data_IF_018869574213
#
_entry.id   IF_018869574213
#
_cell.length_a   1.000
_cell.length_b   1.000
_cell.length_c   1.000
_cell.angle_alpha   90.00
_cell.angle_beta   90.00
_cell.angle_gamma   90.00
#
_symmetry.space_group_name_H-M   'P 1'
#
loop_
_entity.id
_entity.type
_entity.pdbx_description
1 polymer ?
#
# COMPACT_ATOMS: atom_id res chain seq x y z
N UNK A 1 42.97 8.03 16.84
CA UNK A 1 41.21 8.27 17.03
C UNK A 1 40.66 7.72 15.70
N UNK A 2 40.18 6.47 15.45
CA UNK A 2 39.68 6.04 14.09
C UNK A 2 38.44 6.51 13.73
N UNK A 3 38.47 6.95 12.50
CA UNK A 3 37.38 7.29 11.28
C UNK A 3 36.46 6.72 11.41
N UNK A 4 35.15 7.12 11.78
CA UNK A 4 34.03 6.16 11.98
C UNK A 4 32.90 6.32 10.53
N UNK A 5 33.49 5.79 9.07
CA UNK A 5 32.98 6.45 8.03
C UNK A 5 31.88 5.37 7.58
N UNK A 6 31.35 4.23 8.64
CA UNK A 6 30.25 3.64 8.44
C UNK A 6 29.04 4.00 9.08
N UNK A 7 27.69 3.88 8.52
CA UNK A 7 26.70 4.27 8.82
C UNK A 7 26.49 3.21 9.86
N UNK A 8 26.21 3.28 11.36
CA UNK A 8 26.29 2.47 12.12
C UNK A 8 24.90 2.13 12.23
N UNK A 9 24.56 0.87 11.51
CA UNK A 9 23.19 0.07 11.95
C UNK A 9 22.63 -0.09 13.23
N UNK A 10 21.39 0.47 13.64
CA UNK A 10 21.27 1.02 14.95
C UNK A 10 19.95 0.53 15.58
N UNK A 11 19.53 -0.16 15.97
CA UNK A 11 18.14 -0.37 16.62
C UNK A 11 16.62 0.84 16.32
N UNK A 12 17.64 2.27 15.72
CA UNK A 12 16.34 3.12 15.13
C UNK A 12 16.05 2.65 13.79
N UNK A 13 17.20 2.17 12.89
CA UNK A 13 16.84 1.72 11.58
C UNK A 13 15.85 0.23 11.72
N UNK A 14 16.39 -0.38 13.01
CA UNK A 14 15.04 -1.98 12.82
C UNK A 14 13.82 -0.99 13.09
N UNK A 15 13.82 -0.29 13.66
CA UNK A 15 12.16 0.55 13.89
C UNK A 15 11.78 1.23 12.83
N UNK A 16 12.95 1.60 12.04
CA UNK A 16 12.10 2.70 11.00
C UNK A 16 11.84 1.50 9.55
N UNK A 17 12.70 0.52 9.60
CA UNK A 17 12.46 -0.83 8.66
C UNK A 17 11.43 -1.11 9.08
N UNK A 18 10.49 -1.92 10.16
CA UNK A 18 9.35 -2.53 10.81
C UNK A 18 8.30 -1.38 10.16
N UNK A 19 8.50 -0.50 10.89
CA UNK A 19 7.53 0.83 9.90
C UNK A 19 7.25 0.86 8.98
N UNK A 20 8.61 0.89 7.67
CA UNK A 20 8.20 0.78 6.37
C UNK A 20 7.57 -0.53 6.11
N UNK A 21 7.95 -1.46 6.32
CA UNK A 21 7.16 -2.97 6.02
C UNK A 21 5.91 -2.90 6.46
N UNK A 22 5.56 -2.15 7.19
CA UNK A 22 3.93 -2.44 7.62
C UNK A 22 3.50 -1.70 6.51
N UNK A 23 4.04 0.35 6.56
CA UNK A 23 3.08 1.31 5.18
C UNK A 23 2.94 0.44 4.44
N UNK A 24 4.39 -0.53 3.60
CA UNK A 24 4.36 -0.99 2.41
C UNK A 24 3.15 -1.89 2.43
N UNK A 25 3.29 -2.78 3.17
CA UNK A 25 1.72 -3.50 3.08
C UNK A 25 0.42 -3.43 3.39
N UNK A 26 0.08 -1.74 4.40
CA UNK A 26 -1.06 -1.44 4.42
C UNK A 26 -1.20 -0.65 2.98
N UNK A 27 -0.27 -0.26 2.76
CA UNK A 27 -0.69 0.74 1.07
C UNK A 27 -1.00 -0.26 0.04
N UNK A 28 -0.02 -1.61 0.58
CA UNK A 28 0.03 -2.74 -0.88
C UNK A 28 -2.13 -3.20 -0.62
N UNK A 29 -2.12 -3.65 0.08
CA UNK A 29 -3.71 -3.46 0.28
C UNK A 29 -4.76 -2.68 -0.01
N UNK A 30 -4.28 -0.88 0.53
CA UNK A 30 -4.87 0.06 -0.14
C UNK A 30 -5.08 -0.06 -1.90
N UNK A 31 -3.69 -0.01 -2.42
CA UNK A 31 -4.03 0.14 -3.36
C UNK A 31 -4.72 -0.73 -4.19
N UNK A 32 -4.58 -2.16 -3.89
CA UNK A 32 -5.28 -3.26 -4.39
C UNK A 32 -7.02 -3.45 -4.28
N UNK A 33 -7.15 -2.74 -3.16
CA UNK A 33 -8.80 -2.36 -3.08
C UNK A 33 -9.02 -0.97 -3.96
N UNK A 34 -8.49 -0.19 -4.04
CA UNK A 34 -8.86 0.99 -5.23
C UNK A 34 -8.98 0.14 -6.82
N UNK A 35 -8.06 -0.16 -6.80
CA UNK A 35 -7.55 -0.83 -8.48
C UNK A 35 -8.51 -2.81 -8.58
N UNK A 36 -9.45 -2.43 -7.49
CA UNK A 36 -9.82 -3.67 -7.76
C UNK A 36 -9.33 -5.29 -7.92
N UNK A 37 -8.35 -5.32 -7.16
CA UNK A 37 -7.13 -6.92 -7.35
C UNK A 37 -6.16 -6.41 -8.39
N UNK A 38 -5.76 -5.61 -8.83
CA UNK A 38 -4.74 -5.36 -9.81
C UNK A 38 -3.22 -5.38 -9.11
N UNK A 39 -2.95 -6.79 -8.50
CA UNK A 39 -1.95 -6.98 -8.12
C UNK A 39 -0.30 -6.44 -8.76
N UNK A 40 -0.37 -6.35 -9.58
CA UNK A 40 0.68 -5.41 -10.26
C UNK A 40 0.65 -3.85 -10.29
N UNK A 41 -0.21 -3.55 -10.59
CA UNK A 41 -0.44 -1.93 -10.36
C UNK A 41 -0.46 -1.99 -8.74
N UNK A 42 -0.57 -2.44 -7.20
CA UNK A 42 -0.31 -2.66 -5.81
C UNK A 42 1.30 -2.80 -5.63
N UNK A 43 1.32 -3.83 -6.42
CA UNK A 43 2.90 -3.96 -6.25
C UNK A 43 4.34 -3.08 -6.62
N UNK A 44 3.64 -2.13 -8.02
CA UNK A 44 4.37 -1.16 -8.38
C UNK A 44 4.14 0.40 -7.71
N UNK A 45 3.00 0.58 -7.09
CA UNK A 45 2.62 1.78 -6.59
C UNK A 45 3.57 1.95 -4.86
N UNK A 46 3.53 0.57 -4.92
CA UNK A 46 4.47 0.79 -3.22
C UNK A 46 5.76 0.69 -3.50
N UNK A 47 6.14 -0.28 -4.21
CA UNK A 47 7.78 0.23 -4.54
C UNK A 47 8.26 1.74 -4.67
N UNK A 48 7.24 2.42 -5.22
CA UNK A 48 7.51 3.97 -5.73
C UNK A 48 6.93 4.69 -4.40
N UNK A 49 6.21 4.14 -3.67
CA UNK A 49 5.99 4.93 -1.79
C UNK A 49 7.46 4.65 -1.39
N UNK A 50 7.76 3.25 -1.18
CA UNK A 50 8.98 3.20 -0.77
C UNK A 50 10.12 3.84 -1.30
N UNK A 51 10.45 4.19 -2.25
CA UNK A 51 11.65 4.95 -2.84
C UNK A 51 11.37 6.56 -2.29
N UNK A 52 9.96 6.75 -2.06
CA UNK A 52 10.04 8.47 -1.55
C UNK A 52 9.92 8.26 -0.15
N UNK A 53 9.59 7.20 0.77
CA UNK A 53 10.02 6.98 1.99
C UNK A 53 11.33 7.12 2.24
N UNK A 54 11.97 6.05 1.42
CA UNK A 54 13.77 6.13 1.37
C UNK A 54 14.51 7.81 1.42
N UNK A 55 13.99 8.10 0.55
CA UNK A 55 14.93 9.40 -0.27
C UNK A 55 14.38 10.91 1.36
N UNK A 56 12.95 10.64 1.75
CA UNK A 56 12.73 11.61 2.67
C UNK A 56 13.33 11.53 3.87
N UNK A 57 13.04 9.81 4.62
CA UNK A 57 13.74 9.25 5.72
C UNK A 57 15.17 8.85 6.12
N UNK A 58 15.51 8.09 4.60
CA UNK A 58 16.89 7.79 4.86
C UNK A 58 18.36 8.61 4.23
N UNK A 59 17.90 9.22 3.20
CA UNK A 59 18.59 9.82 2.74
C UNK A 59 19.56 11.14 3.88
N UNK A 60 18.57 11.98 4.74
CA UNK A 60 19.32 12.71 5.23
C UNK A 60 20.19 12.28 6.51
N UNK A 61 19.55 11.35 6.99
CA UNK A 61 20.44 10.28 7.84
C UNK A 61 21.82 10.63 7.25
N UNK A 62 22.21 9.72 5.73
CA UNK A 62 23.35 9.72 5.34
C UNK A 62 24.09 11.16 4.97
N UNK A 63 23.71 11.83 4.70
CA UNK A 63 23.58 13.33 4.56
C UNK A 63 24.33 14.25 6.12
N UNK A 64 23.44 13.80 7.47
CA UNK A 64 23.95 14.12 8.41
C UNK A 64 24.92 13.66 8.70
N UNK A 65 24.95 12.02 8.83
CA UNK A 65 26.71 11.27 9.16
C UNK A 65 28.19 11.76 8.35
N UNK A 66 27.85 12.17 7.12
CA UNK A 66 28.98 12.37 6.32
C UNK A 66 30.27 13.48 6.74
N UNK A 67 31.11 12.91 6.02
CA UNK A 67 32.57 13.74 7.00
C UNK A 67 32.99 14.91 6.09
N UNK A 68 32.65 14.93 4.53
CA UNK A 68 32.83 15.90 3.81
C UNK A 68 32.01 16.74 2.94
N UNK A 69 32.53 17.64 2.68
CA UNK A 69 31.25 18.69 2.05
C UNK A 69 30.34 19.31 2.69
N UNK A 70 30.29 19.74 3.93
CA UNK A 70 29.58 19.50 4.68
C UNK A 70 28.29 21.01 4.43
N UNK A 71 28.79 21.65 3.97
CA UNK A 71 28.03 23.14 3.36
C UNK A 71 27.07 22.79 2.40
N UNK A 72 27.16 22.19 1.48
CA UNK A 72 26.41 21.14 0.43
C UNK A 72 25.60 20.51 1.05
N UNK A 73 26.21 19.16 2.00
CA UNK A 73 24.95 18.34 2.35
C UNK A 73 24.16 18.71 3.48
N UNK A 74 24.55 19.76 4.44
CA UNK A 74 23.67 20.52 5.51
C UNK A 74 22.08 21.28 4.81
N UNK A 75 22.39 21.43 3.45
CA UNK A 75 21.38 22.30 2.41
C UNK A 75 20.03 21.20 2.18
N UNK A 76 21.07 20.02 1.74
CA UNK A 76 20.02 19.24 1.17
C UNK A 76 19.26 18.38 2.10
N UNK A 77 20.48 18.42 3.84
CA UNK A 77 19.39 17.51 4.52
C UNK A 77 18.29 18.31 5.35
N UNK A 78 18.39 19.92 5.32
CA UNK A 78 17.09 20.70 5.77
C UNK A 78 16.12 20.91 4.41
N UNK A 79 16.18 20.77 2.86
CA UNK A 79 15.12 20.60 1.99
C UNK A 79 14.74 19.19 2.72
N UNK A 80 15.13 17.79 2.76
CA UNK A 80 14.67 16.72 2.29
C UNK A 80 13.71 16.57 3.87
N UNK A 81 14.50 17.22 5.14
CA UNK A 81 13.79 17.00 6.40
C UNK A 81 13.04 17.76 6.23
N UNK A 82 12.67 18.78 6.07
CA UNK A 82 11.55 20.50 6.11
C UNK A 82 10.35 20.02 5.22
N UNK A 83 10.61 19.26 4.17
CA UNK A 83 9.54 18.46 3.10
C UNK A 83 9.48 17.42 3.28
N UNK A 84 9.98 16.11 4.25
CA UNK A 84 9.21 15.39 4.40
C UNK A 84 7.86 15.15 5.41
N UNK A 85 7.12 15.82 5.87
CA UNK A 85 5.68 15.90 6.19
C UNK A 85 4.89 16.13 5.05
N UNK A 86 5.11 16.85 4.13
CA UNK A 86 4.10 16.90 2.75
C UNK A 86 4.39 15.78 1.94
N UNK A 87 5.19 15.09 1.56
CA UNK A 87 5.49 14.26 0.89
C UNK A 87 5.37 12.76 1.68
N UNK A 88 5.45 12.77 2.74
CA UNK A 88 4.74 11.70 4.15
C UNK A 88 3.19 12.08 3.97
N UNK A 89 2.25 12.96 4.06
CA UNK A 89 1.05 12.89 3.38
C UNK A 89 0.49 12.19 2.15
N UNK A 90 1.35 12.72 1.22
CA UNK A 90 0.96 12.39 -0.08
C UNK A 90 0.68 10.98 -0.37
N UNK A 91 2.25 10.29 0.19
CA UNK A 91 2.40 8.74 0.32
C UNK A 91 1.40 8.09 0.85
N UNK A 92 1.09 8.47 1.77
CA UNK A 92 0.08 7.69 2.93
C UNK A 92 -1.77 7.39 2.45
N UNK A 93 -1.52 8.43 0.74
CA UNK A 93 -3.05 8.13 0.77
C UNK A 93 -3.57 6.68 0.53
N UNK A 94 -3.26 5.85 0.16
CA UNK A 94 -3.05 4.60 -0.22
C UNK A 94 -3.64 3.55 1.25
N UNK A 95 -2.49 4.27 2.12
CA UNK A 95 -2.56 3.58 3.22
C UNK A 95 -3.91 4.33 4.09
N UNK A 96 -3.94 5.32 4.29
CA UNK A 96 -5.44 6.05 4.84
C UNK A 96 -6.73 5.38 3.64
N UNK A 97 -6.83 5.49 2.60
CA UNK A 97 -7.79 4.28 1.73
C UNK A 97 -8.29 2.92 2.37
N UNK A 98 -7.08 2.02 2.62
CA UNK A 98 -7.18 0.90 3.31
C UNK A 98 -7.98 0.84 4.85
N UNK A 99 -7.73 1.56 5.89
CA UNK A 99 -8.38 2.10 6.89
C UNK A 99 -9.74 2.51 6.76
N UNK A 100 -9.56 3.40 5.59
CA UNK A 100 -11.77 3.73 5.49
C UNK A 100 -12.18 2.28 4.80
N UNK A 101 -11.38 1.15 4.14
CA UNK A 101 -12.08 0.12 3.90
C UNK A 101 -12.29 -0.59 5.43
N UNK A 102 -11.08 -0.74 5.75
CA UNK A 102 -11.28 -1.44 7.56
C UNK A 102 -12.39 -0.84 8.24
N UNK A 103 -12.53 0.43 8.53
CA UNK A 103 -13.97 1.29 9.03
C UNK A 103 -14.83 0.34 8.30
N UNK A 104 -15.35 0.19 6.85
CA UNK A 104 -16.10 -0.72 7.01
C UNK A 104 -16.00 -2.13 6.94
N UNK A 105 -15.40 -2.66 7.08
CA UNK A 105 -14.87 -4.01 6.99
C UNK A 105 -16.00 -5.30 7.87
N UNK A 106 -17.15 -5.13 8.28
CA UNK A 106 -18.36 -5.72 8.89
C UNK A 106 -19.07 -5.90 7.57
N UNK A 107 -19.49 -4.21 7.27
CA UNK A 107 -20.58 -4.61 5.83
C UNK A 107 -19.55 -5.52 4.96
N UNK A 108 -18.58 -4.86 4.76
CA UNK A 108 -17.64 -5.91 3.83
C UNK A 108 -17.60 -7.12 3.34
N UNK A 109 -17.00 -7.99 4.78
CA UNK A 109 -17.32 -8.88 4.93
C UNK A 109 -18.53 -9.92 5.16
N UNK A 110 -20.06 -9.47 5.76
CA UNK A 110 -20.71 -9.53 6.14
C UNK A 110 -21.20 -9.93 4.09
N UNK A 111 -21.37 -8.61 3.75
CA UNK A 111 -22.12 -8.43 2.37
C UNK A 111 -20.86 -9.97 1.26
N UNK A 112 -19.85 -10.06 1.92
CA UNK A 112 -18.84 -11.29 1.02
C UNK A 112 -19.50 -12.05 1.31
N UNK A 113 -19.34 -12.43 2.25
CA UNK A 113 -19.98 -14.16 3.18
C UNK A 113 -21.27 -14.24 2.58
N UNK A 114 -22.44 -14.08 3.02
CA UNK A 114 -23.95 -13.87 2.40
C UNK A 114 -23.80 -13.91 0.57
N UNK A 115 -22.98 -12.90 0.20
CA UNK A 115 -23.35 -13.47 -1.59
C UNK A 115 -22.65 -14.97 -1.71
N UNK A 116 -21.43 -15.19 -1.33
CA UNK A 116 -21.03 -16.44 -1.84
C UNK A 116 -22.17 -17.57 -1.21
N UNK A 117 -22.07 -17.32 -0.18
CA UNK A 117 -23.21 -18.40 0.08
C UNK A 117 -24.88 -18.25 -0.70
N UNK A 118 -24.88 -17.24 -1.11
CA UNK A 118 -26.36 -17.32 -1.38
C UNK A 118 -26.23 -17.81 -2.82
N UNK A 119 -25.41 -18.51 -3.65
CA UNK A 119 -24.76 -19.11 -4.84
C UNK A 119 -25.11 -20.54 -4.21
N UNK A 120 -24.85 -21.47 -3.09
CA UNK A 120 -25.32 -22.56 -2.85
C UNK A 120 -26.81 -22.53 -3.30
N UNK A 121 -27.59 -21.62 -3.21
CA UNK A 121 -29.34 -21.96 -4.05
C UNK A 121 -29.32 -22.23 -5.35
N UNK A 122 -28.04 -22.28 -5.83
CA UNK A 122 -28.25 -22.79 -7.59
C UNK A 122 -28.38 -24.39 -7.74
N UNK A 123 -27.46 -24.51 -6.49
CA UNK A 123 -27.93 -26.40 -6.57
C UNK A 123 -29.06 -26.83 -6.02
N UNK A 124 -29.51 -26.41 -5.08
CA UNK A 124 -30.95 -26.47 -4.43
C UNK A 124 -31.97 -26.34 -5.93
N UNK A 125 -32.33 -24.97 -6.80
CA UNK A 125 -32.91 -24.66 -7.79
C UNK A 125 -32.71 -25.77 -8.89
N UNK A 126 -31.44 -26.52 -8.87
CA UNK A 126 -31.27 -27.49 -10.05
C UNK A 126 -32.32 -29.01 -9.62
N UNK A 127 -31.59 -29.10 -8.17
CA UNK A 127 -32.27 -29.91 -7.73
C UNK A 127 -33.38 -30.08 -8.08
N UNK A 128 -34.14 -29.46 -7.63
CA UNK A 128 -35.75 -28.93 -7.91
C UNK A 128 -36.59 -28.96 -9.37
N UNK A 129 -35.48 -28.44 -10.06
CA UNK A 129 -35.79 -28.31 -11.67
C UNK A 129 -35.39 -29.90 -12.04
N UNK A 130 -34.70 -30.65 -11.40
CA UNK A 130 -34.14 -32.15 -12.33
C UNK A 130 -35.21 -33.03 -11.51
N UNK A 131 -35.49 -32.90 -10.75
CA UNK A 131 -36.29 -33.90 -9.97
C UNK A 131 -38.00 -33.69 -9.91
N UNK A 132 -37.93 -32.24 -10.50
CA UNK A 132 -39.24 -31.94 -11.58
C UNK A 132 -39.84 -32.65 -12.42
N UNK A 133 -38.68 -32.19 -13.53
CA UNK A 133 -38.16 -33.14 -15.16
C UNK A 133 -38.20 -34.78 -15.33
N UNK A 134 -37.70 -35.01 -14.16
CA UNK A 134 -37.79 -36.79 -13.66
C UNK A 134 -39.09 -37.05 -13.68
N UNK A 135 -39.70 -36.27 -12.36
CA UNK A 135 -41.25 -36.82 -12.02
C UNK A 135 -42.21 -36.85 -13.56
N UNK A 136 -41.93 -35.44 -13.85
CA UNK A 136 -42.93 -35.37 -15.54
C UNK A 136 -42.71 -36.44 -16.65
N UNK A 137 -41.09 -36.54 -16.49
CA UNK A 137 -40.62 -38.17 -17.29
C UNK A 137 -41.13 -39.36 -17.17
N UNK A 138 -41.44 -39.59 -15.74
CA UNK A 138 -42.33 -40.50 -15.41
C UNK A 138 -43.77 -41.13 -15.50
N UNK A 139 -44.57 -40.04 -15.66
CA UNK A 139 -45.70 -39.62 -15.65
C UNK A 139 -46.02 -39.39 -16.64
N UNK A 140 -45.52 -38.93 -17.45
CA UNK A 140 -45.49 -39.25 -19.31
C UNK A 140 -44.99 -40.75 -19.74
N UNK A 141 -44.59 -41.40 -19.47
CA UNK A 141 -44.25 -43.09 -19.61
C UNK A 141 -45.00 -43.63 -19.14
N UNK A 142 -45.56 -43.50 -17.80
CA UNK A 142 -46.63 -44.43 -17.28
C UNK A 142 -48.13 -44.11 -17.95
N UNK A 143 -48.42 -43.03 -18.73
CA UNK A 143 -49.44 -42.60 -19.56
C UNK A 143 -49.18 -43.22 -20.96
N UNK A 144 -48.70 -43.47 -21.23
CA UNK A 144 -48.24 -43.98 -22.55
C UNK A 144 -48.15 -45.99 -22.07
N UNK A 145 -48.31 -46.35 -21.32
CA UNK A 145 -48.29 -47.69 -20.83
C UNK A 145 -46.73 -48.59 -21.29
N UNK A 146 -45.76 -47.59 -20.70
CA UNK A 146 -44.30 -48.44 -21.21
C UNK A 146 -44.73 -49.27 -20.07
N UNK A 147 -43.46 -50.67 -20.51
CA UNK A 147 -43.40 -51.79 -19.50
C UNK A 147 -42.62 -51.38 -18.17
N UNK A 148 -43.20 -52.39 -17.17
CA UNK A 148 -42.74 -51.64 -16.23
C UNK A 148 -40.83 -51.27 -15.82
N UNK A 149 -40.12 -52.20 -16.41
CA UNK A 149 -39.09 -52.77 -16.72
C UNK A 149 -38.33 -51.15 -17.62
N UNK A 150 -38.79 -51.12 -18.69
CA UNK A 150 -38.43 -50.61 -19.37
C UNK A 150 -38.20 -48.51 -19.18
N UNK A 151 -39.37 -48.48 -18.54
CA UNK A 151 -39.74 -47.46 -18.05
C UNK A 151 -38.97 -46.99 -16.41
N UNK A 152 -38.97 -48.03 -15.50
CA UNK A 152 -37.56 -47.88 -14.92
C UNK A 152 -35.99 -47.42 -15.19
N UNK A 153 -35.89 -48.36 -16.53
CA UNK A 153 -34.78 -48.03 -16.99
C UNK A 153 -34.50 -46.30 -17.52
N UNK A 154 -35.52 -46.23 -18.32
CA UNK A 154 -35.63 -44.76 -18.87
C UNK A 154 -35.44 -43.98 -17.68
N UNK A 155 -36.52 -43.77 -17.06
CA UNK A 155 -35.99 -42.96 -15.40
C UNK A 155 -35.13 -42.58 -15.10
N UNK A 156 -34.60 -44.13 -14.87
CA UNK A 156 -32.80 -43.87 -13.83
C UNK A 156 -31.95 -43.08 -14.94
N UNK A 157 -32.19 -43.66 -16.32
CA UNK A 157 -30.93 -42.51 -17.49
C UNK A 157 -31.21 -41.42 -17.53
N UNK A 158 -32.44 -40.75 -16.70
CA UNK A 158 -32.59 -39.75 -17.29
C UNK A 158 -31.98 -38.84 -15.59
N UNK A 159 -32.25 -39.52 -14.74
CA UNK A 159 -31.79 -39.39 -13.39
C UNK A 159 -30.22 -39.29 -13.50
N UNK A 160 -29.44 -40.24 -14.08
CA UNK A 160 -28.09 -40.35 -14.03
C UNK A 160 -27.32 -39.02 -15.19
N UNK A 161 -28.85 -38.46 -16.19
CA UNK A 161 -27.75 -37.73 -16.78
C UNK A 161 -28.19 -36.00 -16.03
N UNK A 162 -29.23 -35.71 -15.01
CA UNK A 162 -29.36 -34.58 -14.27
C UNK A 162 -28.46 -34.88 -12.84
N UNK A 163 -28.57 -35.78 -12.24
CA UNK A 163 -28.19 -36.03 -10.75
C UNK A 163 -27.29 -37.38 -10.94
N UNK A 164 -26.05 -37.49 -11.45
CA UNK A 164 -24.85 -38.34 -11.27
C UNK A 164 -23.70 -37.76 -10.81
N UNK A 165 -22.56 -38.43 -10.83
CA UNK A 165 -21.06 -38.52 -10.22
C UNK A 165 -20.24 -36.95 -10.27
N UNK A 166 -21.06 -36.38 -12.13
CA UNK A 166 -20.50 -35.03 -12.61
C UNK A 166 -21.21 -34.01 -11.82
N UNK A 167 -22.07 -34.09 -11.30
CA UNK A 167 -23.12 -32.89 -10.58
C UNK A 167 -22.69 -33.12 -9.02
N UNK A 168 -22.75 -34.23 -8.57
CA UNK A 168 -22.22 -33.92 -7.10
C UNK A 168 -20.73 -34.11 -6.91
N UNK A 169 -20.23 -34.02 -7.81
CA UNK A 169 -18.35 -33.94 -7.67
C UNK A 169 -18.47 -32.37 -7.94
N UNK A 170 -19.17 -31.79 -8.53
CA UNK A 170 -19.61 -30.45 -8.91
C UNK A 170 -20.04 -29.50 -7.68
N UNK A 171 -21.45 -30.11 -6.61
CA UNK A 171 -21.79 -29.68 -5.85
C UNK A 171 -20.60 -29.55 -4.44
N UNK A 172 -19.95 -30.79 -4.38
CA UNK A 172 -18.86 -30.97 -3.48
C UNK A 172 -17.95 -29.92 -3.34
N UNK A 173 -17.62 -29.82 -4.36
CA UNK A 173 -15.89 -29.22 -4.97
C UNK A 173 -16.67 -27.55 -4.39
N UNK A 174 -17.58 -27.09 -5.08
CA UNK A 174 -18.23 -25.86 -5.37
C UNK A 174 -18.59 -25.66 -3.54
N UNK A 175 -19.34 -26.39 -2.78
CA UNK A 175 -19.98 -26.15 -1.50
C UNK A 175 -19.01 -26.16 -0.82
N UNK A 176 -18.18 -26.99 -0.91
CA UNK A 176 -15.97 -26.34 0.12
C UNK A 176 -15.52 -25.58 -0.18
N UNK A 177 -15.64 -25.06 -1.88
CA UNK A 177 -14.56 -23.85 -2.16
C UNK A 177 -15.48 -22.67 -1.40
N UNK A 178 -16.91 -22.36 -1.59
CA UNK A 178 -17.79 -21.54 -0.70
C UNK A 178 -17.54 -21.56 0.47
N UNK A 179 -17.65 -22.78 1.16
CA UNK A 179 -17.31 -22.55 2.54
C UNK A 179 -15.99 -22.58 3.09
N UNK A 180 -15.19 -22.65 2.63
CA UNK A 180 -13.77 -22.45 2.85
C UNK A 180 -13.38 -20.45 2.37
N UNK A 181 -14.22 -20.33 1.60
CA UNK A 181 -14.33 -18.63 1.02
C UNK A 181 -15.22 -18.09 2.37
N UNK A 182 -15.69 -18.33 3.28
CA UNK A 182 -16.77 -18.04 4.11
C UNK A 182 -16.12 -17.24 5.56
N UNK A 183 -15.43 -16.26 5.01
CA UNK A 183 -14.45 -16.31 6.34
C UNK A 183 -12.86 -15.15 6.17
N UNK A 184 -12.72 -14.98 4.87
CA UNK A 184 -12.05 -13.99 4.27
C UNK A 184 -12.75 -12.35 4.83
N UNK A 185 -11.58 -11.94 5.43
CA UNK A 185 -11.40 -10.85 6.11
C UNK A 185 -10.60 -9.57 5.53
N UNK A 186 -10.80 -8.39 5.71
CA UNK A 186 -10.61 -7.43 4.60
C UNK A 186 -8.57 -7.24 4.90
N UNK A 187 -8.30 -7.77 5.82
CA UNK A 187 -7.02 -8.11 5.86
C UNK A 187 -6.17 -8.92 4.46
N UNK A 188 -7.08 -9.84 3.74
CA UNK A 188 -6.67 -11.04 3.07
C UNK A 188 -7.18 -10.56 1.92
N UNK A 189 -5.76 -9.79 1.46
CA UNK A 189 -5.58 -9.50 -0.03
C UNK A 189 -6.24 -10.09 -1.39
N UNK A 190 -6.78 -11.60 -0.95
CA UNK A 190 -6.82 -12.10 -2.23
C UNK A 190 -8.64 -12.05 -2.08
N UNK A 191 -9.33 -11.69 -0.61
CA UNK A 191 -10.80 -11.36 -0.58
C UNK A 191 -11.40 -11.10 -2.09
N UNK A 192 -10.32 -9.40 -2.73
CA UNK A 192 -11.20 -8.81 -3.39
C UNK A 192 -10.38 -9.57 -4.96
N UNK A 193 -9.51 -9.79 -5.03
CA UNK A 193 -8.84 -10.61 -6.24
C UNK A 193 -9.42 -11.94 -6.55
N UNK A 194 -10.51 -12.15 -5.67
CA UNK A 194 -11.36 -13.92 -5.89
C UNK A 194 -12.30 -13.09 -5.80
N UNK A 195 -12.53 -11.63 -5.53
CA UNK A 195 -14.40 -11.32 -5.95
C UNK A 195 -14.46 -11.73 -7.68
N UNK A 196 -13.80 -11.15 -8.51
CA UNK A 196 -13.78 -11.47 -9.94
C UNK A 196 -13.76 -13.25 -9.97
N UNK A 197 -13.09 -13.50 -9.64
CA UNK A 197 -12.97 -15.27 -9.93
C UNK A 197 -14.04 -15.73 -9.12
N UNK A 198 -14.42 -15.31 -8.43
CA UNK A 198 -16.18 -16.20 -7.40
C UNK A 198 -16.70 -15.52 -8.59
N UNK A 199 -17.06 -14.34 -9.60
CA UNK A 199 -18.44 -14.20 -10.43
C UNK A 199 -17.91 -15.21 -11.13
N UNK A 200 -16.38 -15.19 -11.95
CA UNK A 200 -16.53 -16.21 -13.05
C UNK A 200 -16.95 -17.81 -12.51
N UNK A 201 -16.62 -18.24 -11.37
CA UNK A 201 -16.93 -19.32 -10.76
C UNK A 201 -18.31 -19.83 -11.10
N UNK A 202 -18.70 -18.76 -10.36
CA UNK A 202 -20.31 -18.90 -9.97
C UNK A 202 -21.17 -18.77 -11.77
N UNK A 203 -20.64 -18.42 -12.54
CA UNK A 203 -20.66 -18.33 -13.74
C UNK A 203 -20.44 -19.59 -14.42
N UNK A 204 -19.58 -20.50 -14.13
CA UNK A 204 -18.89 -21.56 -14.79
C UNK A 204 -19.82 -22.72 -14.11
N UNK A 205 -20.09 -22.39 -12.84
CA UNK A 205 -21.08 -23.74 -12.06
C UNK A 205 -22.24 -23.42 -12.46
N UNK A 206 -23.26 -22.77 -12.86
CA UNK A 206 -25.11 -22.33 -13.10
C UNK A 206 -24.43 -22.94 -14.70
N UNK A 207 -22.89 -22.48 -15.52
CA UNK A 207 -23.34 -23.36 -17.01
C UNK A 207 -22.97 -24.66 -17.20
N UNK A 208 -22.78 -24.90 -16.32
CA UNK A 208 -22.43 -26.66 -15.84
C UNK A 208 -23.67 -27.46 -15.90
N UNK A 209 -24.57 -26.69 -14.54
CA UNK A 209 -25.43 -27.12 -14.60
C UNK A 209 -26.92 -27.13 -15.72
N UNK A 210 -26.35 -25.78 -16.99
CA UNK A 210 -27.22 -25.74 -17.64
C UNK A 210 -27.23 -26.84 -18.90
N UNK A 211 -25.42 -27.18 -18.75
CA UNK A 211 -25.57 -27.94 -20.01
C UNK A 211 -25.48 -29.50 -19.17
N UNK A 212 -25.21 -30.04 -18.20
CA UNK A 212 -25.98 -31.15 -17.82
C UNK A 212 -27.59 -31.76 -18.31
N UNK A 213 -28.11 -30.86 -17.86
CA UNK A 213 -30.13 -30.70 -18.45
C UNK A 213 -29.74 -30.04 -20.09
N UNK A 214 -29.13 -29.96 -20.84
CA UNK A 214 -29.34 -29.33 -21.96
C UNK A 214 -29.58 -30.60 -23.21
N UNK A 215 -29.16 -31.66 -22.53
CA UNK A 215 -29.69 -32.81 -23.60
C UNK A 215 -30.59 -33.16 -23.19
N UNK A 216 -31.87 -33.84 -24.39
CA UNK A 216 -33.36 -33.71 -24.15
C UNK A 216 -33.45 -35.24 -24.73
N UNK A 217 -34.32 -35.78 -23.83
CA UNK A 217 -34.48 -37.67 -24.59
C UNK A 217 -35.72 -37.63 -25.44
N UNK A 218 -35.48 -38.35 -26.33
CA UNK A 218 -36.57 -38.47 -27.59
C UNK A 218 -38.02 -38.16 -26.96
N UNK A 219 -38.16 -39.56 -25.38
CA UNK A 219 -39.65 -39.79 -25.65
C UNK A 219 -39.63 -38.54 -24.06
N UNK A 220 -39.08 -37.89 -24.12
CA UNK A 220 -39.67 -36.52 -22.78
C UNK A 220 -40.63 -35.77 -23.41
N UNK A 221 -41.98 -34.98 -22.69
CA UNK A 221 -42.76 -34.09 -22.98
C UNK A 221 -42.34 -33.05 -23.68
N UNK A 222 -43.27 -32.78 -24.73
CA UNK A 222 -42.90 -31.69 -25.60
C UNK A 222 -42.75 -30.69 -24.83
N UNK A 223 -41.56 -29.59 -25.04
CA UNK A 223 -41.58 -28.50 -24.13
C UNK A 223 -40.72 -28.16 -23.13
N UNK A 224 -40.05 -29.44 -22.91
CA UNK A 224 -38.81 -29.28 -21.77
C UNK A 224 -37.79 -28.61 -22.36
N UNK A 225 -37.32 -27.46 -21.39
CA UNK A 225 -36.47 -26.56 -21.64
C UNK A 225 -35.25 -26.69 -20.73
N UNK A 226 -33.84 -26.78 -21.37
CA UNK A 226 -32.84 -26.64 -19.89
C UNK A 226 -33.07 -25.68 -18.81
N UNK A 227 -32.21 -26.22 -17.85
CA UNK A 227 -31.78 -25.46 -16.64
C UNK A 227 -31.35 -24.28 -17.05
N UNK A 228 -31.97 -22.82 -16.60
CA UNK A 228 -31.68 -21.56 -17.09
C UNK A 228 -30.72 -21.09 -16.36
N UNK A 229 -29.35 -20.75 -17.32
CA UNK A 229 -28.32 -20.07 -16.82
C UNK A 229 -28.73 -18.66 -16.24
N UNK A 230 -30.13 -18.06 -16.15
CA UNK A 230 -30.39 -16.96 -15.08
C UNK A 230 -31.08 -17.09 -13.85
N UNK A 231 -30.26 -17.85 -13.25
CA UNK A 231 -31.03 -18.50 -11.78
C UNK A 231 -30.65 -17.13 -11.06
N UNK A 232 -31.65 -17.36 -9.99
CA UNK A 232 -32.14 -15.73 -9.36
C UNK A 232 -30.92 -15.68 -8.11
N UNK A 233 -30.63 -16.85 -7.28
CA UNK A 233 -29.46 -16.99 -6.57
C UNK A 233 -28.21 -16.41 -7.32
N UNK A 234 -27.91 -16.60 -8.17
CA UNK A 234 -26.25 -16.03 -8.92
C UNK A 234 -26.44 -14.70 -9.41
N UNK A 235 -27.56 -14.06 -9.72
CA UNK A 235 -28.19 -13.04 -10.43
C UNK A 235 -27.51 -12.15 -9.07
N UNK A 236 -28.39 -12.26 -8.44
CA UNK A 236 -28.14 -11.74 -6.85
C UNK A 236 -27.04 -11.80 -5.71
N UNK A 237 -26.44 -12.92 -6.39
CA UNK A 237 -24.81 -12.93 -5.60
C UNK A 237 -24.52 -12.17 -6.16
N UNK A 238 -23.99 -12.25 -7.65
CA UNK A 238 -23.37 -10.93 -8.48
C UNK A 238 -23.64 -9.71 -8.40
N UNK A 239 -25.20 -9.37 -8.54
CA UNK A 239 -25.18 -7.79 -8.03
C UNK A 239 -24.90 -7.38 -6.50
N UNK A 240 -24.80 -8.31 -5.20
CA UNK A 240 -23.85 -7.62 -4.26
C UNK A 240 -22.84 -8.22 -4.63
N UNK A 241 -22.19 -8.79 -5.43
CA UNK A 241 -20.53 -8.32 -5.40
C UNK A 241 -19.95 -7.95 -6.09
N UNK A 242 -21.02 -6.90 -6.83
CA UNK A 242 -20.56 -5.36 -7.59
C UNK A 242 -21.21 -4.29 -6.91
N UNK A 243 -22.30 -4.82 -6.28
CA UNK A 243 -22.20 -3.64 -5.09
C UNK A 243 -21.44 -3.46 -4.46
N UNK A 244 -20.72 -4.33 -3.71
CA UNK A 244 -19.57 -4.19 -3.02
C UNK A 244 -18.56 -3.87 -3.39
N UNK A 245 -18.23 -3.93 -4.70
CA UNK A 245 -17.34 -3.33 -5.56
C UNK A 245 -17.08 -1.55 -5.06
N UNK A 246 -18.00 -1.06 -5.12
CA UNK A 246 -18.07 0.56 -4.98
C UNK A 246 -17.99 1.07 -3.73
N UNK A 247 -18.09 0.23 -2.91
CA UNK A 247 -17.48 0.24 -1.28
C UNK A 247 -16.28 0.57 -0.82
N UNK A 248 -15.32 -0.31 -1.31
CA UNK A 248 -14.33 -0.72 -1.38
C UNK A 248 -13.19 0.25 -2.44
N UNK A 249 -13.65 0.68 -3.88
CA UNK A 249 -12.90 1.21 -4.54
C UNK A 249 -13.44 2.99 -4.52
N UNK A 250 -14.40 3.05 -3.34
CA UNK A 250 -14.28 4.84 -2.76
C UNK A 250 -13.45 5.04 -1.91
N UNK A 251 -12.58 6.37 -2.62
CA UNK A 251 -11.96 6.80 -1.57
C UNK A 251 -12.84 8.01 -0.65
N UNK A 252 -12.53 7.68 0.75
CA UNK A 252 -12.89 8.22 1.47
C UNK A 252 -11.86 9.30 2.07
N UNK A 253 -12.47 10.33 2.96
CA UNK A 253 -11.44 10.82 4.49
C UNK A 253 -10.67 10.28 5.08
N UNK A 254 -9.48 10.11 5.60
CA UNK A 254 -9.01 8.95 6.18
C UNK A 254 -9.58 9.10 7.88
N UNK A 255 -9.84 8.15 8.17
CA UNK A 255 -10.06 7.66 9.75
C UNK A 255 -9.19 8.05 10.67
N UNK A 256 -10.13 8.46 11.85
CA UNK A 256 -9.06 8.84 12.95
C UNK A 256 -8.30 8.16 13.40
N UNK A 257 -8.38 6.66 13.66
CA UNK A 257 -7.37 5.40 13.40
C UNK A 257 -6.18 5.74 12.49
N UNK A 258 -6.49 5.70 11.30
CA UNK A 258 -5.55 6.08 10.35
C UNK A 258 -4.54 7.00 10.43
N UNK A 259 -5.18 8.65 10.77
CA UNK A 259 -4.34 9.74 11.27
C UNK A 259 -3.16 9.06 12.27
N UNK A 260 -4.08 8.68 13.68
CA UNK A 260 -3.57 8.40 14.68
C UNK A 260 -1.88 7.40 14.38
N UNK A 261 -2.34 6.10 13.62
CA UNK A 261 -1.50 5.44 13.42
C UNK A 261 -0.33 5.93 12.54
N UNK A 262 -0.57 6.53 11.44
CA UNK A 262 -0.20 7.28 10.96
C UNK A 262 0.93 8.30 10.99
N UNK A 263 0.37 9.10 12.69
CA UNK A 263 1.67 9.91 13.09
C UNK A 263 2.79 8.97 13.85
N UNK A 264 1.87 7.81 14.45
CA UNK A 264 3.42 6.95 14.83
C UNK A 264 3.71 6.35 14.09
N UNK A 265 3.51 6.41 12.86
CA UNK A 265 4.62 5.63 11.99
C UNK A 265 5.66 6.90 11.02
N UNK A 266 4.89 7.89 11.22
CA UNK A 266 5.83 9.25 10.78
C UNK A 266 7.05 9.48 11.81
N UNK A 267 6.63 9.31 13.18
CA UNK A 267 7.75 9.37 14.62
C UNK A 267 9.15 8.06 14.40
N UNK A 268 8.28 6.77 14.20
CA UNK A 268 8.84 5.59 14.01
C UNK A 268 10.09 5.83 13.02
N UNK A 269 9.79 6.14 11.94
CA UNK A 269 10.19 6.30 10.60
C UNK A 269 11.77 7.74 10.79
N UNK A 270 11.40 8.78 12.04
CA UNK A 270 12.08 9.93 12.23
C UNK A 270 13.46 9.09 13.34
N UNK A 271 13.46 7.86 13.94
CA UNK A 271 14.41 7.17 14.41
C UNK A 271 15.51 7.29 14.06
N UNK A 272 15.76 6.46 13.06
CA UNK A 272 17.47 6.59 12.42
C UNK A 272 17.90 7.68 12.70
N UNK A 273 17.19 9.53 11.68
CA UNK A 273 17.73 10.72 11.81
C UNK A 273 18.19 10.90 13.29
N UNK A 274 17.15 10.33 14.32
CA UNK A 274 17.24 11.30 15.63
C UNK A 274 18.28 10.61 16.63
N UNK A 275 19.11 9.33 15.86
CA UNK A 275 19.77 8.58 16.68
C UNK A 275 21.44 8.87 16.16
N UNK A 276 21.16 8.97 15.14
CA UNK A 276 22.13 9.69 13.86
C UNK A 276 23.34 10.60 14.85
N UNK A 277 23.95 10.50 14.68
CA UNK A 277 25.46 11.48 15.69
C UNK A 277 26.01 12.43 13.97
N UNK A 278 25.62 13.69 13.78
CA UNK A 278 26.76 14.61 12.87
C UNK A 278 28.30 14.47 13.44
N UNK A 279 28.96 14.47 12.03
CA UNK A 279 30.72 14.11 13.03
C UNK A 279 30.82 15.63 13.36
N UNK A 280 31.90 15.11 14.26
CA UNK A 280 32.20 16.51 15.44
C UNK A 280 33.21 17.18 14.46
N UNK A 281 33.16 17.28 13.16
CA UNK A 281 33.75 17.76 12.39
C UNK A 281 33.06 19.11 12.29
N UNK A 282 31.39 18.86 11.85
CA UNK A 282 30.35 19.99 11.41
C UNK A 282 30.41 20.71 12.56
N UNK A 283 30.38 22.51 12.21
CA UNK A 283 29.94 23.24 13.11
C UNK A 283 28.79 23.46 12.41
N UNK A 284 27.98 23.34 11.17
CA UNK A 284 26.54 23.05 10.76
C UNK A 284 25.52 22.14 11.85
N UNK A 285 24.48 23.30 12.17
CA UNK A 285 23.02 22.30 13.11
C UNK A 285 21.94 22.11 11.99
N UNK A 286 21.01 21.53 12.06
CA UNK A 286 20.02 21.49 11.65
C UNK A 286 19.29 22.78 11.85
N UNK A 287 19.05 23.59 12.75
CA UNK A 287 18.90 24.93 12.88
C UNK A 287 20.11 25.49 13.03
N UNK A 288 20.50 26.00 12.48
CA UNK A 288 21.81 27.52 12.77
C UNK A 288 22.77 26.76 12.15
N UNK A 289 24.21 27.37 12.79
CA UNK A 289 25.70 27.15 13.29
C UNK A 289 25.89 27.46 14.31
N UNK A 290 27.37 26.37 14.77
CA UNK A 290 28.10 26.97 15.73
C UNK A 290 29.21 28.09 15.67
N UNK A 291 28.36 29.16 15.57
CA UNK A 291 28.84 30.40 14.95
C UNK A 291 27.87 31.82 15.38
N UNK A 292 26.74 31.46 14.75
CA UNK A 292 25.94 32.80 14.94
C UNK A 292 25.37 33.16 16.18
N UNK A 293 25.80 32.75 17.59
CA UNK A 293 25.43 32.72 18.81
C UNK A 293 26.65 34.03 18.73
N UNK A 294 25.54 35.37 18.58
CA UNK A 294 26.06 36.53 18.87
C UNK A 294 27.56 37.27 19.43
N UNK A 295 27.96 37.54 17.80
CA UNK A 295 29.38 38.69 18.02
C UNK A 295 28.76 40.24 17.94
N UNK A 296 28.69 40.96 18.83
CA UNK A 296 27.86 42.43 18.28
C UNK A 296 29.14 43.08 17.58
N UNK A 297 28.41 43.11 15.94
CA UNK A 297 29.04 44.02 14.63
C UNK A 297 29.93 45.64 15.55
N UNK A 298 30.99 45.21 15.71
CA UNK A 298 32.28 46.07 15.76
C UNK A 298 32.13 47.04 15.14
N UNK A 299 31.56 48.31 15.08
CA UNK A 299 31.52 49.72 14.08
C UNK A 299 32.66 49.49 13.88
N UNK A 300 33.19 49.52 12.63
CA UNK A 300 34.24 50.26 11.87
C UNK A 300 34.33 51.50 12.28
N UNK A 301 35.46 51.72 13.42
CA UNK A 301 35.99 53.29 13.52
C UNK A 301 36.37 53.71 11.63
N UNK A 302 36.23 54.47 11.09
CA UNK A 302 36.51 55.28 10.14
C UNK A 302 37.81 56.05 10.31
N UNK A 303 38.73 55.71 10.10
CA UNK A 303 40.12 56.84 10.49
C UNK A 303 40.19 57.43 9.29
N UNK A 304 39.47 58.38 8.83
CA UNK A 304 39.88 59.60 7.82
C UNK A 304 40.82 60.42 8.31
N UNK A 305 42.04 60.51 8.06
CA UNK A 305 43.55 61.30 8.14
C UNK A 305 42.59 62.77 7.41
N UNK A 306 42.89 63.73 8.35
CA UNK A 306 42.89 64.87 7.41
C UNK A 306 44.39 65.81 8.53
N UNK A 307 45.30 66.38 7.68
CA UNK A 307 46.11 67.34 8.74
C UNK A 307 45.58 68.79 8.58
N UNK A 308 45.41 69.27 9.39
CA UNK A 308 45.79 70.74 9.24
C UNK A 308 46.43 71.09 10.78
N UNK A 309 47.83 72.16 10.43
CA UNK A 309 48.13 72.74 11.45
C UNK A 309 47.62 74.64 11.72
N UNK A 310 47.79 74.53 12.48
CA UNK A 310 48.97 75.89 12.41
C UNK A 310 49.45 76.22 14.26
N UNK A 311 50.68 75.76 14.32
CA UNK A 311 50.98 77.16 15.54
C UNK A 311 50.74 77.09 17.20
N UNK A 312 51.67 77.41 17.99
CA UNK A 312 53.18 77.97 18.58
C UNK A 312 53.20 77.21 19.65
N UNK A 313 54.64 78.06 20.06
CA UNK A 313 55.51 78.21 21.90
C UNK A 313 56.87 76.79 21.93
N UNK A 314 57.48 76.69 21.15
CA UNK A 314 58.72 76.93 22.61
C UNK A 314 58.76 75.85 23.92
N UNK A 315 59.88 75.03 23.72
CA UNK A 315 60.48 74.63 24.95
C UNK A 315 61.50 74.08 24.24
N UNK A 316 62.94 74.19 23.84
CA UNK A 316 64.51 74.09 24.43
C UNK A 316 64.42 72.78 25.51
N UNK A 317 65.41 72.27 25.23
CA UNK A 317 66.79 71.82 25.15
C UNK A 317 67.04 70.53 24.66
N UNK A 318 67.82 70.46 23.76
CA UNK A 318 69.62 70.10 23.58
C UNK A 318 70.16 69.19 24.44
N UNK A 319 71.41 68.76 23.47
CA UNK A 319 72.38 67.60 23.75
C UNK A 319 71.98 65.93 23.61
N UNK A 320 72.22 65.47 22.11
CA UNK A 320 73.70 65.24 22.03
C UNK A 320 73.98 63.96 22.71
N UNK A 321 74.29 62.97 21.74
CA UNK A 321 75.33 62.38 21.47
C UNK A 321 75.41 61.35 20.67
N UNK A 322 76.50 61.16 19.59
CA UNK A 322 76.16 60.75 18.35
C UNK A 322 77.33 59.30 18.02
N UNK A 323 77.61 58.90 16.80
CA UNK A 323 78.29 57.63 16.56
C UNK A 323 77.56 56.23 16.65
N UNK A 324 77.16 56.16 15.29
CA UNK A 324 77.89 55.46 14.16
C UNK A 324 78.32 54.11 14.87
N UNK A 325 77.65 52.83 14.25
CA UNK A 325 78.46 52.21 13.15
C UNK A 325 77.22 51.49 11.88
N UNK A 326 78.31 51.79 10.64
CA UNK A 326 77.53 51.15 9.34
C UNK A 326 77.73 49.75 9.19
N UNK A 327 76.70 49.18 8.02
CA UNK A 327 77.23 48.05 7.16
C UNK A 327 76.60 46.91 7.42
N UNK A 328 75.81 46.29 6.58
CA UNK A 328 75.80 46.48 5.20
C UNK A 328 75.70 44.97 4.40
N UNK A 329 74.95 45.58 3.53
CA UNK A 329 74.63 43.80 2.53
C UNK A 329 74.11 42.90 2.81
N UNK A 330 72.65 42.63 2.44
CA UNK A 330 71.87 42.24 1.11
C UNK A 330 72.02 40.43 0.92
N UNK A 331 70.69 40.35 0.66
CA UNK A 331 70.59 39.86 -1.08
C UNK A 331 69.55 39.05 -0.69
N UNK A 332 68.16 39.55 -1.30
CA UNK A 332 67.28 38.92 -2.59
C UNK A 332 68.04 37.71 -2.64
N UNK A 333 67.25 36.63 -3.28
CA UNK A 333 66.26 36.57 -4.33
C UNK A 333 65.52 34.90 -4.39
N UNK A 334 64.07 35.17 -4.22
CA UNK A 334 63.39 35.33 -5.94
C UNK A 334 62.99 32.91 -5.74
#
# INVERSE_FOLDING_TARGET
>A
MAINETLKFSWGHIIAFVALIFISYVSFMGITYLTDGDFLYAGLGVLIINLVLIIFFIIPQILKGADEKFSRKIVFERILFFSAPLFFIAVMVPYAHFWTVFHNRSQVETTFSESIKTTKGMFESYEAYANNRIKEYDKKLAQNKTEIVHRTNEVEALRLQLIADNYDALKESAVKWIDNASGATVWNVFMIGNIKKIESAIENWNNSLSEFSGKIMSDEPNGVEPFSSSDPSVTKAKENLNNLRSVYTTMGTPSMLAIGIGVLLYILLLFPYIIQSRNTKSTFRLIGSEGDSYTPKRKKAKKTSKIDRPEDDMTFSIEDDSSSNEGDYGSFTM
#
